data_IF_230507291941
#
_entry.id   IF_230507291941
#
_cell.length_a   1.000
_cell.length_b   1.000
_cell.length_c   1.000
_cell.angle_alpha   90.00
_cell.angle_beta   90.00
_cell.angle_gamma   90.00
#
_symmetry.space_group_name_H-M   'P 1'
#
loop_
_entity.id
_entity.type
_entity.pdbx_description
1 polymer ?
#
# COMPACT_ATOMS: atom_id res chain seq x y z
N UNK A 1 18.99 -11.33 7.04
CA UNK A 1 18.47 -10.62 6.31
C UNK A 1 17.40 -10.99 5.19
N UNK A 2 16.53 -10.74 4.93
CA UNK A 2 15.69 -10.89 3.63
C UNK A 2 16.18 -10.64 2.51
N UNK A 3 15.81 -12.01 1.83
CA UNK A 3 16.64 -11.61 0.45
C UNK A 3 15.67 -10.97 -0.40
N UNK A 4 15.97 -9.89 -1.15
CA UNK A 4 15.03 -9.51 -2.19
C UNK A 4 15.23 -10.48 -3.70
N UNK A 5 14.04 -11.03 -3.88
CA UNK A 5 13.70 -11.98 -5.12
C UNK A 5 12.91 -10.98 -6.33
N UNK A 6 14.00 -10.66 -7.34
CA UNK A 6 13.09 -9.28 -8.39
C UNK A 6 13.84 -10.17 -9.93
N UNK A 7 12.80 -10.44 -10.36
CA UNK A 7 13.26 -10.71 -11.73
C UNK A 7 13.76 -9.42 -12.98
N UNK A 8 14.42 -10.13 -13.71
CA UNK A 8 15.24 -9.00 -14.64
C UNK A 8 14.12 -7.86 -15.05
N UNK A 9 14.10 -7.12 -15.98
CA UNK A 9 12.94 -5.67 -16.19
C UNK A 9 12.64 -6.45 -17.29
N UNK A 10 13.31 -7.05 -18.65
CA UNK A 10 12.12 -7.85 -19.42
C UNK A 10 11.44 -9.04 -18.98
N UNK A 11 11.59 -9.64 -17.85
CA UNK A 11 10.56 -10.28 -17.50
C UNK A 11 9.18 -10.24 -16.52
N UNK A 12 9.66 -9.03 -16.49
CA UNK A 12 7.76 -8.04 -15.58
C UNK A 12 7.26 -7.60 -16.03
N UNK A 13 6.17 -6.90 -15.31
CA UNK A 13 5.19 -6.38 -15.69
C UNK A 13 5.89 -4.88 -16.24
N UNK A 14 6.66 -4.29 -15.59
CA UNK A 14 7.16 -2.87 -16.25
C UNK A 14 7.94 -2.92 -17.40
N UNK A 15 8.23 -4.15 -17.66
CA UNK A 15 9.47 -4.35 -19.18
C UNK A 15 10.22 -3.11 -19.63
N UNK A 16 10.83 -2.34 -18.18
CA UNK A 16 11.57 -1.16 -18.41
C UNK A 16 12.23 -0.61 -17.38
N UNK A 17 12.97 0.09 -17.07
CA UNK A 17 14.56 0.41 -16.51
C UNK A 17 13.58 0.85 -14.99
N UNK A 18 13.34 2.52 -15.45
CA UNK A 18 13.12 3.29 -14.58
C UNK A 18 12.05 2.75 -13.31
N UNK A 19 10.61 1.82 -13.53
CA UNK A 19 9.72 1.79 -13.46
C UNK A 19 10.13 0.29 -12.17
N UNK A 20 11.13 -0.47 -12.67
CA UNK A 20 11.79 -1.53 -12.28
C UNK A 20 12.70 -1.10 -10.90
N UNK A 21 13.48 -0.20 -11.29
CA UNK A 21 14.28 0.66 -10.12
C UNK A 21 13.28 1.09 -9.08
N UNK A 22 12.26 1.50 -9.29
CA UNK A 22 11.73 2.03 -8.67
C UNK A 22 10.62 0.79 -7.68
N UNK A 23 10.20 -0.38 -8.35
CA UNK A 23 9.95 -1.50 -7.33
C UNK A 23 10.72 -2.21 -6.71
N UNK A 24 12.02 -2.24 -7.39
CA UNK A 24 13.24 -2.37 -6.16
C UNK A 24 13.06 -1.50 -5.25
N UNK A 25 12.90 -0.41 -4.52
CA UNK A 25 12.16 0.43 -3.80
C UNK A 25 11.14 0.00 -2.39
N UNK A 26 10.09 -0.63 -3.43
CA UNK A 26 9.18 -1.59 -3.06
C UNK A 26 9.73 -2.63 -1.96
N UNK A 27 10.20 -3.46 -2.58
CA UNK A 27 11.38 -4.26 -2.10
C UNK A 27 12.03 -4.45 -0.92
N UNK A 28 13.48 -3.35 -1.47
CA UNK A 28 14.28 -2.58 0.00
C UNK A 28 13.19 -2.17 0.95
N UNK A 29 11.93 -2.08 1.10
CA UNK A 29 11.04 -1.14 1.99
C UNK A 29 10.66 -2.88 2.66
N UNK A 30 10.02 -3.77 1.82
CA UNK A 30 10.01 -4.81 3.14
C UNK A 30 11.01 -5.56 3.59
N UNK A 31 12.77 -5.11 3.15
CA UNK A 31 13.51 -5.79 4.05
C UNK A 31 13.86 -5.03 5.26
N UNK A 32 12.82 -3.17 5.24
CA UNK A 32 13.53 -2.60 6.11
C UNK A 32 12.48 -2.67 7.43
N UNK A 33 10.68 -3.59 7.13
CA UNK A 33 9.65 -4.01 7.89
C UNK A 33 10.31 -4.90 8.24
N UNK A 34 10.57 -6.29 7.65
CA UNK A 34 11.29 -7.28 7.99
C UNK A 34 12.22 -7.19 9.22
N UNK A 35 12.86 -6.14 8.92
CA UNK A 35 14.59 -5.88 10.06
C UNK A 35 14.42 -5.39 11.30
N UNK A 36 12.27 -4.83 11.32
CA UNK A 36 12.22 -4.41 12.75
C UNK A 36 12.79 -5.60 13.87
N UNK A 37 12.84 -5.03 14.67
CA UNK A 37 12.61 -5.97 15.93
C UNK A 37 11.60 -6.62 16.24
N UNK A 38 11.32 -7.76 16.30
CA UNK A 38 10.27 -8.53 16.87
C UNK A 38 9.34 -8.77 15.24
N UNK A 39 9.94 -8.78 14.23
CA UNK A 39 9.06 -8.43 13.01
C UNK A 39 8.44 -10.00 12.80
N UNK A 40 9.04 -11.20 12.78
CA UNK A 40 8.68 -12.56 12.90
C UNK A 40 7.51 -12.88 13.91
N UNK A 41 8.22 -12.01 15.37
CA UNK A 41 7.35 -12.77 16.25
C UNK A 41 5.91 -12.48 16.27
N UNK A 42 5.96 -10.94 16.03
CA UNK A 42 4.47 -10.32 15.48
C UNK A 42 3.83 -11.02 14.51
N UNK A 43 4.33 -10.93 13.67
CA UNK A 43 3.52 -11.75 12.25
C UNK A 43 2.97 -13.44 12.83
N UNK A 44 3.85 -14.30 13.21
CA UNK A 44 3.38 -15.45 14.11
C UNK A 44 2.31 -15.42 14.96
N UNK A 45 2.30 -14.05 16.26
CA UNK A 45 1.31 -13.59 17.00
C UNK A 45 0.30 -13.61 16.45
N UNK A 46 0.07 -13.20 14.86
CA UNK A 46 -1.46 -13.10 14.41
C UNK A 46 -2.17 -14.42 14.55
N UNK A 47 -1.35 -15.29 14.45
CA UNK A 47 -1.96 -16.50 14.49
C UNK A 47 -2.68 -17.40 13.32
N UNK A 48 -2.21 -16.26 12.06
CA UNK A 48 -3.08 -16.48 10.60
C UNK A 48 -2.50 -17.63 9.93
N UNK A 49 -1.55 -18.55 10.05
CA UNK A 49 -0.66 -19.27 9.32
C UNK A 49 -1.29 -20.71 9.62
N UNK A 50 -1.65 -20.64 10.82
CA UNK A 50 -2.86 -22.29 11.02
C UNK A 50 -1.73 -23.31 10.32
N UNK A 51 -0.59 -23.18 10.82
CA UNK A 51 0.27 -24.84 11.04
C UNK A 51 1.40 -24.42 9.34
N UNK A 52 0.90 -23.53 8.28
CA UNK A 52 1.97 -23.01 7.23
C UNK A 52 3.34 -22.48 7.50
N UNK A 53 4.52 -23.28 7.06
CA UNK A 53 5.74 -22.89 7.93
C UNK A 53 5.71 -22.25 6.37
N UNK A 54 5.67 -21.93 5.65
CA UNK A 54 6.15 -21.78 3.94
C UNK A 54 6.22 -20.54 3.81
N UNK A 55 5.08 -19.72 4.58
CA UNK A 55 4.49 -18.33 4.56
C UNK A 55 3.52 -18.16 3.59
N UNK A 56 3.28 -18.95 2.37
CA UNK A 56 2.10 -19.08 1.22
C UNK A 56 0.51 -18.59 2.10
N UNK A 57 0.07 -18.29 3.31
CA UNK A 57 -0.78 -18.14 3.97
C UNK A 57 -1.02 -16.64 3.69
N UNK A 58 0.36 -15.86 3.84
CA UNK A 58 -0.13 -14.70 3.43
C UNK A 58 -0.23 -13.85 1.98
N UNK A 59 -0.43 -14.68 1.44
CA UNK A 59 -0.71 -14.73 0.02
C UNK A 59 -2.12 -15.34 -0.32
N UNK A 60 -2.64 -16.86 0.42
CA UNK A 60 -3.47 -17.66 -0.15
C UNK A 60 -4.75 -17.80 1.10
N UNK A 61 -4.79 -16.48 1.76
CA UNK A 61 -5.39 -16.57 3.22
C UNK A 61 -6.95 -16.52 2.69
N UNK A 62 -7.74 -16.83 3.06
CA UNK A 62 -9.14 -17.14 2.24
C UNK A 62 -9.93 -15.90 3.13
N UNK A 63 -9.66 -14.63 2.96
CA UNK A 63 -10.43 -13.46 3.42
C UNK A 63 -11.50 -13.71 2.37
N UNK A 64 -12.75 -13.17 2.53
CA UNK A 64 -14.25 -13.07 1.81
C UNK A 64 -14.02 -12.15 1.08
N UNK A 65 -13.15 -12.05 -0.18
CA UNK A 65 -13.47 -11.35 -1.47
C UNK A 65 -14.69 -11.15 -1.86
N UNK A 66 -15.39 -12.63 -2.09
CA UNK A 66 -16.42 -12.82 -2.84
C UNK A 66 -17.67 -12.23 -2.40
N UNK A 67 -17.48 -12.31 -1.16
CA UNK A 67 -19.21 -11.54 0.27
C UNK A 67 -19.66 -10.22 -0.30
N UNK A 68 -20.68 -10.03 -1.16
CA UNK A 68 -21.39 -8.93 -1.37
C UNK A 68 -21.03 -7.73 -0.53
N UNK A 69 -21.45 -8.05 1.00
CA UNK A 69 -21.62 -6.88 1.93
C UNK A 69 -20.24 -6.35 1.88
N UNK A 70 -19.02 -6.91 2.13
CA UNK A 70 -17.33 -7.05 2.10
C UNK A 70 -17.00 -5.81 0.75
N UNK A 71 -17.48 -6.50 -0.52
CA UNK A 71 -17.48 -5.99 -1.85
C UNK A 71 -17.56 -4.27 -1.68
N UNK A 72 -19.27 -4.61 -1.67
CA UNK A 72 -20.09 -3.28 -1.50
C UNK A 72 -19.54 -2.12 -0.08
N UNK A 73 -19.45 -2.65 0.77
CA UNK A 73 -18.26 -1.58 1.92
C UNK A 73 -17.27 -1.74 1.37
N UNK A 74 -16.53 -1.99 1.04
CA UNK A 74 -14.92 -2.09 0.47
C UNK A 74 -15.11 -0.76 -0.55
N UNK A 75 -16.08 -0.87 -1.68
CA UNK A 75 -16.32 0.51 -2.96
C UNK A 75 -16.84 1.65 -2.08
N UNK A 76 -17.47 1.47 -1.58
CA UNK A 76 -18.24 2.85 -0.38
C UNK A 76 -16.63 3.41 -0.24
N UNK A 77 -15.95 2.60 0.51
CA UNK A 77 -14.72 3.20 1.40
C UNK A 77 -13.49 3.82 0.50
N UNK A 78 -13.25 2.85 -0.38
CA UNK A 78 -12.97 3.40 -2.05
C UNK A 78 -13.30 4.64 -2.53
N UNK A 79 -14.26 5.22 -2.76
CA UNK A 79 -14.77 6.22 -3.45
C UNK A 79 -14.57 7.25 -2.51
N UNK A 80 -15.24 7.06 -0.70
CA UNK A 80 -15.34 8.28 -0.19
C UNK A 80 -12.91 8.46 0.13
N UNK A 81 -12.24 7.33 -0.04
CA UNK A 81 -11.15 7.89 0.04
C UNK A 81 -10.83 8.85 -0.85
N UNK A 82 -10.90 8.20 -2.28
CA UNK A 82 -10.65 9.32 -3.62
C UNK A 82 -11.05 10.49 -3.25
N UNK A 83 -12.60 10.74 -3.38
CA UNK A 83 -13.02 11.84 -2.80
C UNK A 83 -12.08 12.91 -1.89
N UNK A 84 -12.04 11.73 -0.78
CA UNK A 84 -10.86 13.08 0.05
C UNK A 84 -9.78 13.53 0.00
N UNK A 85 -9.15 12.49 -1.32
CA UNK A 85 -7.90 13.22 -1.25
C UNK A 85 -7.76 14.05 -2.58
N UNK A 86 -8.85 14.08 -3.62
CA UNK A 86 -8.93 15.11 -4.41
C UNK A 86 -9.45 16.23 -3.68
N UNK A 87 -9.93 16.66 -2.38
CA UNK A 87 -10.38 17.40 -1.58
C UNK A 87 -9.20 18.64 -1.84
N UNK A 88 -9.54 19.97 -2.07
CA UNK A 88 -8.12 20.73 -2.11
C UNK A 88 -8.71 22.10 -0.75
N UNK A 89 -10.14 22.15 -0.66
CA UNK A 89 -10.59 22.77 0.50
C UNK A 89 -9.94 22.13 1.72
N UNK A 90 -9.74 22.92 2.71
CA UNK A 90 -9.77 21.83 4.24
C UNK A 90 -10.77 22.10 5.01
N UNK A 91 -11.62 22.62 5.12
CA UNK A 91 -12.55 22.42 5.56
C UNK A 91 -13.26 21.65 4.70
N UNK A 92 -13.66 21.29 3.84
CA UNK A 92 -14.17 20.02 3.46
C UNK A 92 -13.76 18.78 3.12
N UNK A 93 -12.21 18.94 3.10
CA UNK A 93 -11.06 18.27 3.48
C UNK A 93 -11.41 17.58 4.59
N UNK A 94 -11.46 18.20 5.97
CA UNK A 94 -11.87 17.66 7.49
C UNK A 94 -12.83 17.07 7.74
N UNK A 95 -14.23 17.36 6.95
CA UNK A 95 -15.49 16.99 7.15
C UNK A 95 -15.37 15.54 6.11
N UNK A 96 -14.52 15.56 5.12
CA UNK A 96 -14.45 13.77 4.03
C UNK A 96 -13.71 13.19 5.26
N UNK A 97 -12.49 13.81 5.74
CA UNK A 97 -11.73 12.70 6.56
C UNK A 97 -12.73 11.93 7.43
N UNK A 98 -13.50 12.84 8.45
CA UNK A 98 -14.03 12.37 9.32
C UNK A 98 -15.17 11.35 8.92
N UNK A 99 -15.81 11.42 7.73
CA UNK A 99 -16.80 10.57 7.26
C UNK A 99 -15.70 9.06 6.74
N UNK A 100 -14.93 9.21 6.35
CA UNK A 100 -13.99 8.06 5.80
C UNK A 100 -13.62 7.39 7.29
N UNK A 101 -13.02 8.26 8.33
CA UNK A 101 -12.73 7.83 9.39
C UNK A 101 -13.68 6.60 9.97
N UNK A 102 -15.08 7.38 10.10
CA UNK A 102 -16.12 6.94 10.46
C UNK A 102 -16.46 5.37 9.28
N UNK A 103 -16.39 5.23 7.92
CA UNK A 103 -16.62 4.59 7.11
C UNK A 103 -15.83 3.32 7.31
N UNK A 104 -14.36 3.82 7.77
CA UNK A 104 -12.79 2.47 7.72
C UNK A 104 -14.04 1.77 9.11
N UNK A 105 -13.86 2.38 10.36
CA UNK A 105 -14.05 2.36 11.51
C UNK A 105 -15.27 0.57 11.10
N UNK A 106 -16.17 1.70 10.80
CA UNK A 106 -17.65 0.29 10.49
C UNK A 106 -17.12 -0.56 9.39
N UNK A 107 -16.34 -0.54 8.13
CA UNK A 107 -15.76 -1.67 7.50
C UNK A 107 -15.18 -2.87 7.85
N UNK A 108 -14.10 -2.33 8.95
CA UNK A 108 -13.29 -3.12 9.66
C UNK A 108 -14.04 -4.07 10.54
N UNK A 109 -14.87 -2.99 11.33
CA UNK A 109 -15.91 -3.87 12.33
C UNK A 109 -16.85 -4.93 11.76
N UNK A 110 -16.93 -4.90 10.70
CA UNK A 110 -18.06 -5.95 9.91
C UNK A 110 -17.11 -7.38 9.45
N UNK A 111 -15.69 -7.66 9.92
CA UNK A 111 -15.36 -8.11 9.47
C UNK A 111 -14.81 -9.10 10.72
N UNK A 112 -14.34 -10.70 10.52
CA UNK A 112 -14.03 -11.20 11.36
C UNK A 112 -12.80 -11.08 12.26
N UNK A 113 -11.96 -11.01 13.54
CA UNK A 113 -11.37 -10.77 14.17
C UNK A 113 -9.69 -10.98 13.16
N UNK A 114 -10.02 -12.40 12.65
CA UNK A 114 -8.78 -12.82 11.76
C UNK A 114 -8.94 -12.12 10.16
N UNK A 115 -10.00 -12.22 10.06
CA UNK A 115 -9.71 -11.25 8.47
C UNK A 115 -9.83 -9.52 8.78
N UNK A 116 -9.73 -8.96 9.91
CA UNK A 116 -9.60 -7.56 10.24
C UNK A 116 -7.62 -7.63 10.40
N UNK A 117 -7.21 -8.54 11.01
CA UNK A 117 -6.16 -8.44 11.29
C UNK A 117 -5.01 -8.80 10.04
N UNK A 118 -6.10 -10.07 8.96
CA UNK A 118 -5.19 -10.22 7.78
C UNK A 118 -5.24 -9.10 6.70
N UNK A 119 -6.09 -8.48 6.83
CA UNK A 119 -6.25 -7.14 5.79
C UNK A 119 -5.57 -5.75 6.64
N UNK A 120 -5.60 -5.54 7.46
CA UNK A 120 -4.82 -4.74 8.80
C UNK A 120 -3.32 -5.30 8.09
N UNK A 121 -2.92 -6.56 8.02
CA UNK A 121 -1.50 -6.56 8.28
C UNK A 121 -1.06 -6.25 6.55
N UNK A 122 -1.71 -6.86 5.51
CA UNK A 122 -1.66 -6.43 4.12
C UNK A 122 -1.94 -4.79 3.49
N UNK A 123 -2.64 -4.11 4.45
CA UNK A 123 -2.44 -2.48 3.99
C UNK A 123 -1.33 -2.32 4.60
N UNK A 124 -0.89 -2.83 6.06
CA UNK A 124 0.66 -2.05 6.41
C UNK A 124 1.74 -2.66 6.30
N UNK A 125 1.74 -3.98 5.42
CA UNK A 125 2.96 -4.43 4.58
C UNK A 125 3.01 -4.15 3.10
N UNK A 126 1.89 -4.33 2.51
CA UNK A 126 2.10 -3.96 0.87
C UNK A 126 1.75 -2.84 0.32
N UNK A 127 0.92 -2.39 1.12
CA UNK A 127 -0.05 -0.94 0.97
C UNK A 127 0.97 -0.14 0.85
N UNK A 128 1.83 0.07 2.13
CA UNK A 128 2.83 1.60 2.58
C UNK A 128 3.97 0.97 1.49
N UNK A 129 4.34 -0.10 1.22
CA UNK A 129 5.40 -0.81 0.04
C UNK A 129 4.96 0.18 -1.00
N UNK A 130 4.20 -0.04 -1.65
CA UNK A 130 3.16 0.88 -2.81
C UNK A 130 3.11 2.01 -2.42
N UNK A 131 2.89 3.05 -1.62
CA UNK A 131 2.82 4.11 -0.93
C UNK A 131 4.73 4.35 -0.90
N UNK A 132 5.40 3.50 -0.39
CA UNK A 132 7.01 3.98 -0.44
C UNK A 132 7.82 3.79 -1.92
N UNK A 133 6.94 2.93 -2.87
CA UNK A 133 7.27 3.12 -4.47
C UNK A 133 6.87 5.10 -4.82
N UNK A 134 5.87 5.38 -5.00
CA UNK A 134 5.58 6.43 -5.06
C UNK A 134 6.08 7.56 -4.34
N UNK A 135 6.35 7.64 -3.29
CA UNK A 135 7.19 8.76 -2.60
C UNK A 135 8.84 8.89 -2.83
N UNK A 136 9.18 7.58 -3.29
CA UNK A 136 10.34 7.05 -3.92
C UNK A 136 10.65 7.44 -5.16
N UNK A 137 9.50 7.53 -6.00
CA UNK A 137 9.65 8.00 -7.05
C UNK A 137 9.62 9.53 -7.57
N UNK A 138 8.86 10.04 -6.23
CA UNK A 138 8.87 11.38 -6.06
C UNK A 138 10.18 12.61 -5.71
N UNK A 139 10.60 12.01 -4.62
CA UNK A 139 11.75 11.84 -4.01
C UNK A 139 13.11 11.79 -4.86
N UNK A 140 13.10 11.32 -6.09
CA UNK A 140 14.13 11.19 -7.30
C UNK A 140 13.94 11.94 -8.55
N UNK A 141 12.14 12.42 -8.50
CA UNK A 141 11.71 13.27 -9.79
C UNK A 141 13.12 14.42 -9.87
N UNK A 142 13.96 15.09 -9.26
CA UNK A 142 14.90 16.00 -9.45
C UNK A 142 16.46 14.89 -9.45
N UNK A 143 16.36 14.09 -9.41
CA UNK A 143 17.72 13.25 -9.42
C UNK A 143 18.35 13.10 -10.76
N UNK A 144 19.59 13.36 -10.62
CA UNK A 144 20.16 13.24 -12.31
C UNK A 144 21.02 11.77 -12.53
N UNK A 145 20.46 10.89 -13.04
CA UNK A 145 21.15 9.40 -13.14
C UNK A 145 22.42 9.43 -13.84
N UNK A 146 23.19 8.70 -12.96
CA UNK A 146 24.52 8.56 -14.57
C UNK A 146 24.02 8.45 -15.83
N UNK A 147 25.06 9.12 -16.70
CA UNK A 147 25.24 9.15 -18.17
C UNK A 147 24.40 7.72 -18.38
N UNK A 148 25.20 6.30 -18.03
CA UNK A 148 24.96 5.10 -18.22
C UNK A 148 23.62 4.48 -18.62
N UNK A 149 22.69 5.25 -17.41
CA UNK A 149 21.63 4.87 -17.08
C UNK A 149 20.38 5.89 -17.55
N UNK A 150 20.76 6.62 -17.92
CA UNK A 150 20.20 8.24 -18.93
C UNK A 150 20.34 7.61 -20.20
N UNK A 151 21.36 6.63 -21.11
CA UNK A 151 21.45 6.00 -22.17
C UNK A 151 20.32 4.52 -22.32
N UNK A 152 20.17 4.01 -21.73
CA UNK A 152 19.32 2.93 -21.55
C UNK A 152 18.23 3.51 -22.73
N UNK A 153 17.83 2.65 -23.36
CA UNK A 153 16.90 2.72 -24.81
C UNK A 153 15.74 2.91 -24.31
N UNK A 154 15.42 2.35 -23.21
CA UNK A 154 14.22 2.15 -22.62
C UNK A 154 14.16 3.38 -20.94
N UNK A 155 14.69 4.34 -20.58
CA UNK A 155 15.09 5.12 -20.14
C UNK A 155 13.89 6.10 -20.16
N UNK A 156 13.40 5.83 -18.90
CA UNK A 156 11.89 7.01 -18.51
C UNK A 156 12.64 7.96 -17.45
N UNK A 157 12.49 9.38 -18.01
CA UNK A 157 13.00 10.49 -16.80
C UNK A 157 11.92 10.52 -15.65
N UNK A 158 12.85 10.27 -14.40
CA UNK A 158 12.60 10.16 -13.11
C UNK A 158 11.16 11.28 -12.22
N UNK A 159 11.42 12.31 -13.17
CA UNK A 159 10.17 13.42 -12.97
C UNK A 159 8.68 12.99 -13.70
N UNK A 160 9.02 12.49 -15.01
CA UNK A 160 8.44 11.77 -15.54
C UNK A 160 7.16 10.65 -15.27
N UNK A 161 8.56 9.73 -14.63
CA UNK A 161 7.96 8.91 -13.98
C UNK A 161 7.27 8.95 -12.80
N UNK A 162 7.81 9.98 -12.24
CA UNK A 162 6.83 10.20 -10.50
C UNK A 162 5.20 10.34 -10.62
N UNK A 163 5.31 11.49 -11.41
CA UNK A 163 4.11 12.09 -12.10
C UNK A 163 2.64 11.17 -12.56
N UNK A 164 3.24 9.75 -13.50
CA UNK A 164 2.72 8.87 -13.70
C UNK A 164 2.56 7.97 -12.59
N UNK A 165 3.24 7.80 -11.67
CA UNK A 165 3.47 6.57 -10.43
C UNK A 165 2.28 6.96 -10.16
N UNK A 166 2.15 8.03 -9.31
CA UNK A 166 0.96 8.29 -8.43
C UNK A 166 -0.48 8.71 -8.88
N UNK A 167 -0.66 9.03 -10.49
CA UNK A 167 -1.78 8.69 -11.03
C UNK A 167 -2.06 7.20 -10.82
N UNK A 168 -1.40 6.68 -12.24
CA UNK A 168 -1.47 5.13 -12.06
C UNK A 168 -1.89 4.43 -10.60
N UNK A 169 -1.51 4.69 -9.50
CA UNK A 169 -1.84 4.89 -8.07
C UNK A 169 -3.51 4.86 -7.86
N UNK A 170 -3.41 5.82 -8.24
CA UNK A 170 -5.07 6.49 -8.11
C UNK A 170 -6.25 6.43 -8.68
N UNK A 171 -5.51 5.78 -10.66
CA UNK A 171 -6.02 5.56 -11.47
C UNK A 171 -7.04 3.97 -11.20
N UNK A 172 -5.59 3.11 -10.41
CA UNK A 172 -6.00 2.00 -10.25
C UNK A 172 -6.94 1.66 -9.37
N UNK A 173 -6.27 1.84 -7.93
CA UNK A 173 -7.80 2.06 -6.92
C UNK A 173 -9.20 2.83 -7.37
N UNK A 174 -9.33 4.05 -8.44
CA UNK A 174 -10.86 4.35 -9.01
C UNK A 174 -11.59 2.74 -9.64
N UNK A 175 -10.56 2.10 -10.60
CA UNK A 175 -11.74 1.02 -10.97
C UNK A 175 -11.33 -0.35 -10.09
N UNK A 176 -10.48 -0.26 -9.45
CA UNK A 176 -10.11 -1.56 -8.43
C UNK A 176 -11.68 -2.39 -7.78
N UNK A 177 -11.45 -3.72 -8.15
CA UNK A 177 -12.80 -4.15 -7.65
C UNK A 177 -12.46 -5.67 -6.89
N UNK A 178 -12.79 -5.33 -5.57
CA UNK A 178 -12.36 -6.22 -4.32
C UNK A 178 -12.53 -7.69 -5.10
N UNK A 179 -13.78 -8.33 -5.89
CA UNK A 179 -14.03 -9.29 -5.95
C UNK A 179 -13.01 -9.93 -6.96
N UNK A 180 -13.05 -9.51 -7.90
CA UNK A 180 -12.36 -9.65 -8.84
C UNK A 180 -10.64 -9.74 -8.87
N UNK A 181 -10.14 -8.84 -7.81
CA UNK A 181 -9.09 -8.33 -8.15
C UNK A 181 -8.11 -8.84 -6.65
N UNK A 182 -8.90 -9.44 -5.74
CA UNK A 182 -8.58 -10.48 -4.81
C UNK A 182 -7.47 -9.38 -3.83
N UNK A 183 -6.83 -10.06 -3.59
CA UNK A 183 -5.69 -9.41 -2.76
C UNK A 183 -5.06 -8.63 -3.40
N UNK A 184 -5.07 -7.87 -4.92
CA UNK A 184 -4.29 -6.75 -4.93
C UNK A 184 -4.66 -5.41 -4.88
N UNK A 185 -6.10 -5.54 -4.14
CA UNK A 185 -6.59 -4.00 -3.96
C UNK A 185 -5.89 -3.50 -2.62
N UNK A 186 -5.04 -4.30 -2.12
CA UNK A 186 -4.44 -3.61 -0.76
C UNK A 186 -3.06 -2.57 -1.22
N UNK A 187 -2.64 -3.25 -2.77
CA UNK A 187 -1.49 -2.19 -3.02
C UNK A 187 -1.78 -0.82 -3.36
N UNK A 188 -2.85 -0.42 -4.14
CA UNK A 188 -3.63 1.02 -4.67
C UNK A 188 -4.08 1.37 -3.18
N UNK A 189 -4.93 0.49 -2.45
CA UNK A 189 -5.73 1.51 -1.14
C UNK A 189 -4.93 1.73 -0.08
N UNK A 190 -3.96 0.19 0.02
CA UNK A 190 -3.36 1.09 1.20
C UNK A 190 -1.99 2.63 1.19
N UNK A 191 -1.57 2.30 -0.24
CA UNK A 191 -0.71 3.22 -0.53
C UNK A 191 -1.94 5.02 -0.75
N UNK A 192 -3.15 4.66 -1.51
CA UNK A 192 -4.05 6.20 -0.98
C UNK A 192 -4.04 6.75 0.59
N UNK A 193 -4.05 5.48 1.55
CA UNK A 193 -4.18 5.84 3.08
C UNK A 193 -2.87 6.15 3.25
N UNK A 194 -1.86 5.62 3.01
CA UNK A 194 -0.53 6.83 3.12
C UNK A 194 -0.60 8.06 2.69
N UNK A 195 -0.86 7.98 1.81
CA UNK A 195 -1.43 9.98 1.05
C UNK A 195 -2.51 10.61 1.37
N UNK A 196 -3.28 9.86 2.10
CA UNK A 196 -4.25 10.79 3.08
C UNK A 196 -3.69 10.89 4.44
N UNK A 197 -2.80 10.21 4.86
CA UNK A 197 -1.72 9.87 6.28
C UNK A 197 -1.13 11.27 6.37
N UNK A 198 -0.71 11.42 4.59
CA UNK A 198 0.29 12.73 4.95
C UNK A 198 -0.36 14.22 5.38
N UNK A 199 -1.75 14.56 5.03
CA UNK A 199 -2.30 15.18 5.16
C UNK A 199 -3.29 15.36 6.64
N UNK A 200 -3.75 14.42 7.19
CA UNK A 200 -4.11 13.71 8.30
C UNK A 200 -3.64 14.03 9.44
N UNK A 201 -2.12 13.15 9.22
CA UNK A 201 -1.50 12.93 10.72
C UNK A 201 0.03 13.14 9.73
N UNK A 202 0.46 14.64 9.81
CA UNK A 202 1.85 14.25 9.48
C UNK A 202 3.12 13.76 9.97
N UNK A 203 3.01 13.08 10.89
CA UNK A 203 3.71 12.45 11.67
C UNK A 203 3.87 11.26 11.95
N UNK A 204 3.26 10.75 11.07
CA UNK A 204 2.76 9.16 11.51
C UNK A 204 3.79 8.23 10.43
N UNK A 205 4.69 8.43 9.97
CA UNK A 205 5.59 7.85 9.27
C UNK A 205 6.55 7.66 10.83
N UNK A 206 6.37 8.43 11.93
CA UNK A 206 7.65 8.15 12.99
C UNK A 206 6.94 7.53 13.82
N UNK A 207 6.04 7.11 13.87
CA UNK A 207 5.10 5.78 14.51
C UNK A 207 4.55 4.62 13.56
N UNK A 208 4.69 4.61 12.75
CA UNK A 208 4.77 3.33 11.77
C UNK A 208 5.41 1.88 12.35
N UNK A 209 6.49 2.59 12.73
CA UNK A 209 7.06 1.08 13.22
C UNK A 209 6.66 0.93 14.77
N UNK A 210 6.35 1.26 15.13
CA UNK A 210 5.93 1.75 16.59
C UNK A 210 4.26 0.26 16.84
N UNK A 211 4.06 0.98 15.48
CA UNK A 211 2.23 0.28 15.15
C UNK A 211 2.58 -0.69 14.54
N UNK A 212 3.21 -2.21 14.62
CA UNK A 212 3.59 -2.88 13.82
C UNK A 212 2.09 -3.91 13.68
N UNK A 213 2.27 -4.02 11.77
CA UNK A 213 1.06 -5.07 10.87
C UNK A 213 -0.37 -4.23 11.76
N UNK A 214 -0.33 -2.92 11.34
CA UNK A 214 -1.60 -2.20 11.71
C UNK A 214 -1.29 -0.89 10.87
N UNK A 215 -2.49 -0.18 10.46
CA UNK A 215 -2.40 1.21 10.24
C UNK A 215 -4.20 2.11 10.85
N UNK A 216 -4.80 1.16 11.82
CA UNK A 216 -5.36 1.77 12.55
C UNK A 216 -5.49 2.60 13.64
N UNK A 217 -4.37 2.69 14.40
CA UNK A 217 -4.24 3.71 15.53
C UNK A 217 -3.91 5.07 14.56
N UNK A 218 -3.51 4.86 13.34
CA UNK A 218 -3.76 6.50 12.75
C UNK A 218 -5.10 6.64 12.04
N UNK A 219 -5.66 6.20 12.33
CA UNK A 219 -7.27 6.54 12.00
C UNK A 219 -7.93 6.56 13.22
N UNK A 220 -7.79 6.72 14.15
CA UNK A 220 -8.30 6.39 15.91
C UNK A 220 -8.38 8.02 16.20
N UNK A 221 -7.56 9.19 16.04
CA UNK A 221 -7.29 10.01 16.46
C UNK A 221 -8.68 11.26 15.75
#
# INVERSE_FOLDING_TARGET
PSVIVIGEPENTESKTSTPWLITVMHEHFHQLQNFQPGYFQAVEALGLSRGDATGMWMLNYPFPYEDPKVAQSFAHLRDLLLTTLDETNDRKFAKLVARYVKARKKFFAQLSPDDHKYLGFQLWQEGIARYTQVKAAEAAAKYQPAPEYAALKDYEPFDSYAARARAETLSELRRIDLARSKRVVVYSFGAAEGLLLDKLNPGWKDEYFKHMLSMDSFFEK
#
